data_IF_789930024193
#
_entry.id   IF_789930024193
#
_cell.length_a   1.000
_cell.length_b   1.000
_cell.length_c   1.000
_cell.angle_alpha   90.00
_cell.angle_beta   90.00
_cell.angle_gamma   90.00
#
_symmetry.space_group_name_H-M   'P 1'
#
loop_
_entity.id
_entity.type
_entity.pdbx_description
1 polymer ?
#
# COMPACT_ATOMS: atom_id res chain seq x y z
N UNK A 1 1.37 20.41 74.52
CA UNK A 1 1.82 20.02 73.73
C UNK A 1 1.22 19.11 72.28
N UNK A 2 0.61 19.79 71.00
CA UNK A 2 0.11 19.47 70.21
C UNK A 2 0.48 19.81 68.95
N UNK A 3 1.78 19.66 68.66
CA UNK A 3 2.52 20.38 67.32
C UNK A 3 2.37 19.18 66.48
N UNK A 4 2.09 19.98 64.84
CA UNK A 4 2.17 18.87 63.84
C UNK A 4 3.05 19.07 62.97
N UNK A 5 3.77 18.14 62.90
CA UNK A 5 4.83 17.64 61.72
C UNK A 5 4.48 17.54 60.31
N UNK A 6 4.34 18.05 59.43
CA UNK A 6 4.45 18.06 58.14
C UNK A 6 5.02 17.49 57.37
N UNK A 7 4.88 16.23 57.14
CA UNK A 7 5.87 15.57 55.67
C UNK A 7 5.70 15.38 54.28
N UNK A 8 6.61 16.33 53.38
CA UNK A 8 5.80 16.35 51.90
C UNK A 8 6.95 16.38 50.96
N UNK A 9 6.69 16.03 50.04
CA UNK A 9 8.26 16.03 48.91
C UNK A 9 7.13 15.52 47.76
N UNK A 10 8.06 16.04 46.27
CA UNK A 10 7.59 16.22 44.73
C UNK A 10 6.70 14.61 44.69
N UNK A 11 7.89 13.00 44.71
CA UNK A 11 7.09 12.06 44.58
C UNK A 11 6.30 11.40 45.63
N UNK A 12 5.84 12.31 46.81
CA UNK A 12 5.50 11.53 47.86
C UNK A 12 3.97 12.01 47.98
N UNK A 13 3.22 11.46 48.80
CA UNK A 13 1.53 11.95 49.71
C UNK A 13 1.93 12.69 50.55
N UNK A 14 2.01 14.08 50.93
CA UNK A 14 2.05 14.78 52.34
C UNK A 14 1.12 13.76 52.91
N UNK A 15 2.03 13.65 54.14
CA UNK A 15 1.83 13.30 55.35
C UNK A 15 1.56 13.98 57.21
N UNK A 16 0.73 14.27 57.44
CA UNK A 16 1.28 15.27 58.67
C UNK A 16 0.93 14.48 59.67
N UNK A 17 1.54 14.41 61.01
CA UNK A 17 1.26 13.89 62.21
C UNK A 17 1.50 14.63 63.45
N UNK A 18 0.43 14.55 64.46
CA UNK A 18 0.41 14.96 65.76
C UNK A 18 1.46 14.70 66.72
N UNK A 19 2.27 15.57 67.43
CA UNK A 19 3.31 15.10 68.25
C UNK A 19 3.02 14.83 69.26
N UNK A 20 2.93 13.93 70.12
CA UNK A 20 2.29 13.56 71.21
C UNK A 20 3.37 13.24 72.09
N UNK A 21 2.94 13.55 73.38
CA UNK A 21 3.68 13.29 74.53
C UNK A 21 5.33 12.41 74.45
N UNK A 22 4.11 10.96 74.19
CA UNK A 22 4.97 9.60 74.32
C UNK A 22 6.00 9.46 72.99
N UNK A 23 5.60 10.48 71.79
CA UNK A 23 6.93 10.62 70.77
C UNK A 23 7.53 11.60 70.85
N UNK A 24 7.49 12.66 71.51
CA UNK A 24 8.43 13.42 72.19
C UNK A 24 9.61 12.74 73.21
N UNK A 25 8.67 11.68 74.08
CA UNK A 25 9.93 11.45 75.09
C UNK A 25 10.93 9.91 74.75
N UNK A 26 10.31 9.65 73.45
CA UNK A 26 10.97 8.52 73.00
C UNK A 26 11.93 8.79 72.01
N UNK A 27 11.68 10.07 71.92
CA UNK A 27 13.05 10.58 70.68
C UNK A 27 12.94 10.53 69.58
N UNK A 28 12.51 9.59 69.30
CA UNK A 28 12.50 8.85 67.90
C UNK A 28 11.01 8.69 67.17
N UNK A 29 10.77 9.13 65.72
CA UNK A 29 10.14 9.14 64.85
C UNK A 29 10.03 8.21 63.31
N UNK A 30 9.21 7.04 63.61
CA UNK A 30 9.79 6.57 62.24
C UNK A 30 8.23 6.78 61.19
N UNK A 31 8.60 7.36 60.02
CA UNK A 31 7.54 7.67 58.99
C UNK A 31 7.94 6.94 57.82
N UNK A 32 6.80 6.14 57.38
CA UNK A 32 6.48 5.83 55.68
C UNK A 32 5.68 6.55 55.23
N UNK A 33 6.36 7.17 54.04
CA UNK A 33 5.47 7.85 53.15
C UNK A 33 5.54 6.98 51.67
N UNK A 34 3.89 7.27 51.23
CA UNK A 34 3.33 6.77 50.03
C UNK A 34 3.66 7.68 49.07
N UNK A 35 4.20 6.72 47.90
CA UNK A 35 4.53 7.38 46.22
C UNK A 35 3.28 8.21 45.95
N UNK A 36 3.60 9.06 45.40
CA UNK A 36 2.54 9.98 44.30
C UNK A 36 2.56 9.50 42.98
N UNK A 37 1.60 8.31 43.11
CA UNK A 37 1.45 7.96 41.29
C UNK A 37 1.00 8.90 40.16
N UNK A 38 1.14 9.79 39.21
CA UNK A 38 0.49 10.25 38.66
C UNK A 38 0.02 9.49 37.12
N UNK A 39 -1.25 9.35 37.17
CA UNK A 39 -1.74 8.72 36.42
C UNK A 39 -2.28 9.45 35.53
N UNK A 40 -1.41 9.71 33.47
CA UNK A 40 -1.47 10.45 32.80
C UNK A 40 -3.12 9.86 32.00
N UNK A 41 -4.09 10.88 31.53
CA UNK A 41 -5.28 10.66 30.41
C UNK A 41 -4.59 10.29 29.17
N UNK A 42 -4.85 8.93 28.59
CA UNK A 42 -4.72 8.77 27.58
C UNK A 42 -4.85 9.92 25.86
N UNK A 43 -4.20 10.24 25.72
CA UNK A 43 -4.86 11.29 24.17
C UNK A 43 -4.24 10.92 23.23
N UNK A 44 -5.36 10.29 22.28
CA UNK A 44 -5.93 10.21 20.69
C UNK A 44 -5.38 11.22 19.92
N UNK A 45 -4.05 10.90 19.32
CA UNK A 45 -3.96 11.94 18.44
C UNK A 45 -4.09 10.89 17.26
N UNK A 46 -4.67 12.03 15.93
CA UNK A 46 -5.28 11.23 14.92
C UNK A 46 -6.47 11.46 14.84
N UNK A 47 -6.54 10.50 13.05
CA UNK A 47 -8.24 10.84 12.78
C UNK A 47 -8.73 9.51 13.27
N UNK A 48 -9.89 9.72 14.19
CA UNK A 48 -10.50 8.59 14.52
C UNK A 48 -11.63 8.25 13.06
N UNK A 49 -11.19 7.52 12.68
CA UNK A 49 -11.76 6.07 11.71
C UNK A 49 -12.95 5.36 11.80
N UNK A 50 -13.73 5.76 11.86
CA UNK A 50 -15.25 4.47 12.19
C UNK A 50 -15.19 3.40 11.46
N UNK A 51 -14.49 2.96 10.80
CA UNK A 51 -14.54 1.96 10.37
C UNK A 51 -15.44 1.33 8.61
N UNK A 52 -15.98 2.76 8.87
CA UNK A 52 -17.15 3.17 7.44
C UNK A 52 -16.49 3.61 6.33
N UNK A 53 -16.38 3.52 5.42
CA UNK A 53 -15.30 4.26 4.20
C UNK A 53 -16.62 5.40 3.68
N UNK A 54 -17.86 5.03 3.51
CA UNK A 54 -18.25 6.22 3.19
C UNK A 54 -18.72 7.00 4.23
N UNK A 55 -19.17 6.86 5.43
CA UNK A 55 -19.21 7.85 6.75
C UNK A 55 -17.83 8.96 6.63
N UNK A 56 -16.51 8.02 6.56
CA UNK A 56 -15.64 8.48 6.89
C UNK A 56 -15.11 9.65 5.92
N UNK A 57 -15.58 9.38 4.46
CA UNK A 57 -15.24 10.07 3.44
C UNK A 57 -16.19 11.37 3.55
N UNK A 58 -17.14 10.97 3.78
CA UNK A 58 -18.44 12.51 4.01
C UNK A 58 -17.76 13.40 5.45
N UNK A 59 -17.53 12.40 6.62
CA UNK A 59 -17.12 13.45 7.69
C UNK A 59 -15.63 14.02 7.64
N UNK A 60 -15.35 13.46 6.69
CA UNK A 60 -13.39 14.27 6.56
C UNK A 60 -13.77 15.27 5.52
N UNK A 61 -12.92 16.40 5.81
CA UNK A 61 -13.36 17.70 5.23
C UNK A 61 -11.61 17.31 4.34
N UNK A 62 -12.01 16.14 2.98
CA UNK A 62 -11.41 16.34 2.18
C UNK A 62 -11.43 17.85 0.75
N UNK A 63 -10.27 18.36 1.26
CA UNK A 63 -10.25 19.20 0.43
C UNK A 63 -9.46 18.95 -0.79
N UNK A 64 -10.06 19.06 -2.25
CA UNK A 64 -9.59 18.23 -3.31
C UNK A 64 -8.31 19.09 -3.90
N UNK A 65 -7.19 18.00 -3.89
CA UNK A 65 -6.21 19.23 -4.62
C UNK A 65 -6.30 19.90 -5.68
N UNK A 66 -5.62 21.20 -5.77
CA UNK A 66 -5.96 21.89 -6.52
C UNK A 66 -5.07 21.63 -8.14
N UNK A 67 -5.96 21.80 -9.00
CA UNK A 67 -5.70 20.83 -10.57
C UNK A 67 -6.09 22.08 -11.53
N UNK A 68 -5.22 21.97 -12.33
CA UNK A 68 -5.07 23.00 -13.62
C UNK A 68 -6.84 23.47 -14.50
N UNK A 69 -7.52 22.72 -14.28
CA UNK A 69 -9.07 22.80 -14.32
C UNK A 69 -9.41 23.80 -13.16
N UNK A 70 -9.50 23.24 -12.20
CA UNK A 70 -9.68 24.72 -11.14
C UNK A 70 -9.29 25.80 -10.77
N UNK A 71 -8.40 25.99 -12.07
CA UNK A 71 -7.50 27.64 -12.26
C UNK A 71 -8.09 28.14 -13.57
N UNK A 72 -8.85 27.63 -14.14
CA UNK A 72 -9.61 27.57 -15.48
C UNK A 72 -8.34 27.43 -17.01
N UNK A 73 -7.65 26.62 -16.68
CA UNK A 73 -5.96 26.66 -17.27
C UNK A 73 -6.73 25.14 -18.26
N UNK A 74 -6.71 24.85 -19.39
CA UNK A 74 -7.28 23.94 -20.26
C UNK A 74 -6.24 23.19 -20.37
N UNK A 75 -6.71 21.99 -20.17
CA UNK A 75 -5.47 21.06 -19.91
C UNK A 75 -5.74 19.38 -21.16
N UNK A 76 -5.15 18.58 -21.20
CA UNK A 76 -5.45 17.52 -21.47
C UNK A 76 -6.19 16.61 -20.72
N UNK A 77 -7.01 15.61 -21.12
CA UNK A 77 -8.36 15.01 -19.89
C UNK A 77 -8.16 13.67 -20.38
N UNK A 78 -7.74 13.63 -21.56
CA UNK A 78 -7.49 11.90 -21.77
C UNK A 78 -6.31 10.84 -20.87
N UNK A 79 -6.63 9.91 -20.97
CA UNK A 79 -5.43 8.82 -20.62
C UNK A 79 -4.09 9.29 -20.73
N UNK A 80 -3.38 9.73 -19.92
CA UNK A 80 -1.78 9.54 -20.58
C UNK A 80 -1.12 8.81 -20.95
N UNK A 81 -0.53 9.20 -22.34
CA UNK A 81 0.04 7.73 -22.73
C UNK A 81 1.50 7.58 -22.45
N UNK A 82 1.46 6.36 -22.22
CA UNK A 82 2.77 5.85 -21.42
C UNK A 82 4.02 6.09 -22.28
N UNK A 83 5.33 6.34 -22.16
CA UNK A 83 6.44 6.86 -22.93
C UNK A 83 6.62 6.14 -24.40
N UNK A 84 6.35 4.77 -24.31
CA UNK A 84 6.53 3.67 -25.38
C UNK A 84 5.34 4.64 -26.89
N UNK A 85 4.57 4.48 -25.65
CA UNK A 85 3.05 4.80 -26.78
C UNK A 85 3.52 6.16 -27.21
N UNK A 86 3.97 7.16 -26.09
CA UNK A 86 3.92 8.97 -27.04
C UNK A 86 5.18 8.48 -27.89
N UNK A 87 6.12 7.22 -27.94
CA UNK A 87 6.88 7.22 -29.35
C UNK A 87 6.80 6.72 -30.29
N UNK A 88 5.70 6.09 -30.45
CA UNK A 88 4.84 5.10 -31.05
C UNK A 88 3.78 6.50 -31.77
N UNK A 89 3.61 7.09 -31.12
CA UNK A 89 2.24 7.78 -31.95
C UNK A 89 3.45 9.30 -32.56
N UNK A 90 4.74 9.45 -32.38
CA UNK A 90 5.70 10.43 -32.68
C UNK A 90 5.98 9.47 -34.08
N UNK A 91 6.27 8.45 -34.29
CA UNK A 91 6.35 7.23 -35.02
C UNK A 91 5.69 7.22 -36.43
N UNK A 92 4.52 7.29 -35.94
CA UNK A 92 2.90 7.21 -36.76
C UNK A 92 2.57 8.44 -36.88
N UNK A 93 2.59 9.24 -36.72
CA UNK A 93 2.25 10.62 -37.18
C UNK A 93 3.47 11.58 -37.47
N UNK A 94 2.66 12.48 -38.30
CA UNK A 94 3.82 13.16 -39.21
C UNK A 94 3.07 14.81 -39.14
N UNK A 95 3.90 15.88 -38.84
CA UNK A 95 3.62 17.37 -38.99
C UNK A 95 3.92 17.81 -40.44
N UNK A 96 3.09 18.76 -41.05
CA UNK A 96 3.06 19.58 -41.78
C UNK A 96 2.52 18.94 -43.02
N UNK A 97 2.88 19.01 -44.18
CA UNK A 97 1.63 18.95 -45.65
C UNK A 97 2.21 17.30 -46.01
N UNK A 98 3.53 17.10 -46.05
CA UNK A 98 4.08 15.83 -46.20
C UNK A 98 4.56 14.72 -44.67
N UNK A 99 3.75 13.68 -44.35
CA UNK A 99 4.36 12.97 -43.12
C UNK A 99 5.55 11.82 -43.78
N UNK A 100 6.76 12.67 -43.46
CA UNK A 100 8.32 11.88 -43.69
C UNK A 100 8.37 10.82 -42.84
N UNK A 101 7.71 11.60 -41.95
CA UNK A 101 8.58 10.26 -40.51
C UNK A 101 7.32 8.70 -40.47
N UNK A 102 6.08 8.74 -40.97
CA UNK A 102 6.22 7.49 -41.21
C UNK A 102 6.61 6.77 -42.27
N UNK A 103 7.27 7.29 -43.40
CA UNK A 103 7.85 6.77 -44.56
C UNK A 103 9.08 6.10 -44.24
N UNK A 104 9.95 7.16 -43.68
CA UNK A 104 11.22 6.46 -42.71
C UNK A 104 11.36 5.92 -41.92
N UNK A 105 10.16 5.38 -40.69
CA UNK A 105 9.71 4.56 -39.83
C UNK A 105 9.63 3.13 -40.65
N UNK A 106 8.69 3.11 -41.57
CA UNK A 106 8.08 2.36 -42.44
C UNK A 106 9.52 1.55 -42.91
N UNK A 107 10.81 2.13 -43.58
CA UNK A 107 11.79 1.78 -44.46
C UNK A 107 12.83 1.11 -43.00
N UNK A 108 12.82 1.50 -41.98
CA UNK A 108 13.36 1.40 -40.90
C UNK A 108 13.64 0.31 -40.32
N UNK A 109 11.75 0.41 -39.87
CA UNK A 109 11.28 -1.01 -39.10
C UNK A 109 10.68 -0.39 -37.44
N UNK A 110 11.34 0.56 -37.15
CA UNK A 110 11.76 1.31 -35.82
C UNK A 110 9.49 1.20 -35.57
N UNK A 111 8.73 1.53 -36.60
CA UNK A 111 7.36 1.53 -35.97
C UNK A 111 7.14 -0.12 -35.46
N UNK A 112 7.34 -0.95 -36.09
CA UNK A 112 7.11 -2.08 -35.77
C UNK A 112 8.04 -2.61 -34.47
N UNK A 113 8.71 -2.42 -34.69
CA UNK A 113 9.42 -2.40 -33.03
C UNK A 113 8.74 -1.81 -32.13
N UNK A 114 8.59 -0.78 -32.09
CA UNK A 114 7.82 0.45 -31.50
C UNK A 114 6.33 0.08 -30.81
N UNK A 115 5.94 -0.57 -31.88
CA UNK A 115 4.01 -1.91 -31.25
C UNK A 115 4.66 -2.44 -30.76
N UNK A 116 6.07 -3.73 -30.86
CA UNK A 116 6.15 -4.57 -30.08
C UNK A 116 6.57 -4.45 -28.94
N UNK A 117 7.03 -2.98 -28.31
CA UNK A 117 7.78 -2.42 -27.06
C UNK A 117 6.29 -2.11 -26.15
N UNK A 118 5.30 -1.85 -27.11
CA UNK A 118 3.52 -1.07 -26.57
C UNK A 118 3.03 -2.76 -26.04
N UNK A 119 3.24 -3.44 -26.77
CA UNK A 119 2.54 -4.80 -26.45
C UNK A 119 3.04 -5.46 -25.47
N UNK A 120 4.53 -5.31 -25.38
CA UNK A 120 5.35 -5.94 -24.20
C UNK A 120 4.85 -5.28 -22.66
N UNK A 121 4.99 -4.30 -22.89
CA UNK A 121 4.68 -3.03 -21.43
C UNK A 121 3.16 -3.31 -21.13
N UNK A 122 2.20 -3.70 -22.28
CA UNK A 122 0.50 -4.18 -21.84
C UNK A 122 0.88 -5.04 -21.07
N UNK A 123 1.23 -6.54 -21.60
CA UNK A 123 1.49 -7.89 -20.73
C UNK A 123 1.87 -7.58 -19.65
N UNK A 124 3.13 -6.97 -19.73
CA UNK A 124 4.05 -6.55 -17.97
C UNK A 124 3.36 -6.17 -17.08
N UNK A 125 2.52 -5.29 -17.62
CA UNK A 125 1.15 -4.58 -16.69
C UNK A 125 0.19 -4.98 -15.71
N UNK A 126 -0.26 -6.19 -17.30
CA UNK A 126 -1.33 -6.78 -16.53
C UNK A 126 -0.66 -7.88 -15.73
N UNK A 127 0.56 -8.44 -15.77
CA UNK A 127 1.19 -9.42 -15.10
C UNK A 127 1.69 -9.26 -13.84
N UNK A 128 2.11 -7.79 -13.81
CA UNK A 128 2.16 -7.07 -12.26
C UNK A 128 0.59 -7.28 -11.85
N UNK A 129 -0.34 -6.56 -12.72
CA UNK A 129 -1.84 -6.32 -11.77
C UNK A 129 -2.62 -7.90 -11.42
N UNK A 130 -1.54 -9.11 -11.88
CA UNK A 130 -2.64 -10.28 -11.72
C UNK A 130 -1.64 -10.65 -10.26
N UNK A 131 -0.18 -10.43 -10.45
CA UNK A 131 0.63 -10.38 -9.19
C UNK A 131 -0.18 -9.86 -7.88
N UNK A 132 -0.34 -8.31 -7.72
CA UNK A 132 -0.84 -7.74 -7.14
C UNK A 132 -1.89 -8.38 -6.37
N UNK A 133 -3.12 -8.29 -7.37
CA UNK A 133 -4.51 -8.92 -7.03
C UNK A 133 -4.67 -10.67 -6.63
N UNK A 134 -3.82 -11.30 -7.08
CA UNK A 134 -4.04 -12.71 -6.98
C UNK A 134 -2.80 -13.49 -6.02
N UNK A 135 -2.20 -12.89 -5.68
CA UNK A 135 -1.04 -13.86 -5.48
C UNK A 135 -1.16 -14.16 -3.90
N UNK A 136 -1.87 -13.70 -2.82
CA UNK A 136 -2.31 -14.26 -1.55
C UNK A 136 -3.10 -15.24 -2.15
N UNK A 137 -4.63 -14.91 -2.42
CA UNK A 137 -5.60 -15.53 -2.32
C UNK A 137 -5.02 -17.23 -3.05
N UNK A 138 -4.29 -17.05 -4.50
CA UNK A 138 -4.09 -18.11 -4.93
C UNK A 138 -2.96 -19.04 -4.55
N UNK A 139 -1.87 -18.59 -3.88
CA UNK A 139 -1.03 -19.08 -3.17
C UNK A 139 -1.17 -19.36 -1.72
N UNK A 140 -2.13 -19.15 -0.67
CA UNK A 140 -3.11 -19.15 0.50
C UNK A 140 -3.20 -20.63 1.03
N UNK A 141 -3.00 -21.43 0.47
CA UNK A 141 -2.65 -22.95 0.36
C UNK A 141 -1.71 -23.32 -0.47
N UNK A 142 -0.80 -22.71 -0.88
CA UNK A 142 0.25 -23.57 -1.43
C UNK A 142 1.75 -23.34 -0.48
N UNK A 143 2.42 -24.52 -0.18
CA UNK A 143 4.05 -24.18 0.02
C UNK A 143 4.74 -23.71 -1.25
N UNK A 144 4.28 -23.05 -2.07
CA UNK A 144 5.15 -23.05 -3.35
C UNK A 144 6.18 -21.42 -2.53
N UNK A 145 7.58 -21.98 -3.11
CA UNK A 145 9.07 -20.93 -2.64
C UNK A 145 8.76 -19.49 -3.76
N UNK A 146 8.78 -18.54 -3.00
CA UNK A 146 8.83 -17.18 -3.92
C UNK A 146 9.26 -17.18 -5.24
N UNK A 147 10.12 -17.33 -5.24
CA UNK A 147 11.07 -17.70 -6.74
C UNK A 147 10.05 -18.19 -7.72
N UNK A 148 9.17 -19.52 -7.45
CA UNK A 148 8.59 -20.33 -8.43
C UNK A 148 6.87 -19.99 -8.08
N UNK A 149 6.99 -19.03 -7.06
CA UNK A 149 5.34 -17.78 -7.20
C UNK A 149 5.72 -17.03 -8.48
N UNK A 150 7.16 -16.31 -8.65
CA UNK A 150 6.92 -15.31 -9.88
C UNK A 150 6.97 -16.11 -10.98
N UNK A 151 7.97 -17.31 -11.33
CA UNK A 151 7.77 -18.42 -12.00
C UNK A 151 6.25 -18.29 -12.94
N UNK A 152 5.44 -19.21 -12.05
CA UNK A 152 3.91 -19.48 -12.49
C UNK A 152 3.66 -17.98 -13.16
N UNK A 153 3.98 -16.86 -12.96
CA UNK A 153 2.85 -15.85 -13.59
C UNK A 153 3.67 -15.80 -14.61
N UNK A 154 5.24 -15.88 -15.04
CA UNK A 154 5.82 -16.28 -16.82
C UNK A 154 5.14 -17.27 -17.28
N UNK A 155 5.02 -18.68 -16.18
CA UNK A 155 4.58 -19.47 -17.43
C UNK A 155 3.18 -19.26 -17.79
N UNK A 156 2.07 -18.35 -16.68
CA UNK A 156 1.01 -17.74 -17.32
C UNK A 156 1.11 -16.88 -18.70
N UNK A 157 2.04 -16.03 -18.33
CA UNK A 157 2.27 -14.90 -19.59
C UNK A 157 2.35 -15.60 -20.93
N UNK A 158 2.80 -17.10 -21.46
CA UNK A 158 3.05 -17.54 -22.39
C UNK A 158 2.41 -18.40 -22.50
N UNK A 159 0.83 -18.52 -22.20
CA UNK A 159 -0.25 -18.99 -22.61
C UNK A 159 -1.17 -17.84 -23.63
N UNK A 160 -1.49 -18.41 -24.86
CA UNK A 160 -2.02 -17.81 -25.64
C UNK A 160 -3.31 -16.54 -25.31
N UNK A 161 -4.24 -17.52 -24.10
CA UNK A 161 -5.41 -16.82 -23.67
C UNK A 161 -4.82 -15.75 -22.53
N UNK A 162 -3.88 -15.48 -22.21
CA UNK A 162 -3.25 -14.61 -21.45
C UNK A 162 -3.07 -13.07 -21.93
N UNK A 163 -3.31 -12.69 -23.38
CA UNK A 163 -3.39 -11.31 -23.51
C UNK A 163 -5.06 -11.26 -23.36
N UNK A 164 -5.92 -12.63 -23.71
CA UNK A 164 -7.77 -12.04 -23.55
C UNK A 164 -7.84 -12.17 -22.72
N UNK A 165 -7.69 -13.05 -21.14
CA UNK A 165 -7.70 -12.52 -19.70
C UNK A 165 -7.44 -11.40 -19.46
N UNK A 166 -6.52 -10.82 -19.69
CA UNK A 166 -6.01 -9.28 -19.53
C UNK A 166 -7.13 -8.25 -19.90
N UNK A 167 -7.57 -8.35 -21.30
CA UNK A 167 -8.42 -7.82 -21.53
C UNK A 167 -10.04 -7.55 -21.23
N UNK A 168 -10.59 -8.64 -20.55
CA UNK A 168 -11.97 -8.74 -20.59
C UNK A 168 -12.15 -8.02 -18.93
N UNK A 169 -11.14 -7.98 -17.89
CA UNK A 169 -11.16 -7.47 -16.64
C UNK A 169 -11.83 -8.18 -16.03
N UNK A 170 -12.40 -9.23 -16.36
CA UNK A 170 -13.81 -9.97 -15.06
C UNK A 170 -12.52 -10.96 -14.65
N UNK A 171 -12.92 -10.29 -12.94
CA UNK A 171 -12.00 -11.41 -11.66
C UNK A 171 -12.33 -12.57 -11.79
N UNK A 172 -13.45 -13.58 -12.21
CA UNK A 172 -13.39 -14.78 -11.91
C UNK A 172 -13.26 -15.45 -12.88
N UNK A 173 -13.15 -14.66 -14.03
CA UNK A 173 -12.92 -15.66 -15.40
C UNK A 173 -11.19 -15.94 -15.30
N UNK A 174 -10.58 -14.55 -14.76
CA UNK A 174 -8.98 -14.63 -14.55
C UNK A 174 -8.37 -15.13 -13.51
N UNK A 175 -9.23 -15.48 -12.44
CA UNK A 175 -9.51 -16.76 -11.41
C UNK A 175 -8.96 -17.71 -11.80
N UNK A 176 -10.41 -18.00 -12.06
CA UNK A 176 -10.55 -19.99 -12.99
C UNK A 176 -8.80 -20.05 -14.15
N UNK A 177 -8.90 -19.27 -14.72
CA UNK A 177 -7.65 -19.20 -15.70
C UNK A 177 -6.49 -19.32 -14.63
N UNK A 178 -6.43 -18.34 -13.85
CA UNK A 178 -4.64 -18.58 -12.94
C UNK A 178 -4.92 -20.11 -12.21
N UNK A 179 -5.85 -20.57 -11.45
CA UNK A 179 -6.50 -21.63 -10.83
C UNK A 179 -5.74 -23.27 -11.66
N UNK A 180 -6.40 -22.85 -13.06
CA UNK A 180 -6.40 -24.40 -14.03
C UNK A 180 -5.16 -24.15 -14.21
N UNK A 181 -3.81 -23.22 -14.37
CA UNK A 181 -2.61 -22.88 -14.86
C UNK A 181 -1.55 -23.05 -13.25
N UNK A 182 -2.31 -23.07 -12.51
CA UNK A 182 -1.36 -23.41 -11.28
C UNK A 182 -1.55 -24.67 -10.86
N UNK A 183 -2.54 -25.67 -11.34
CA UNK A 183 -2.92 -27.07 -11.48
C UNK A 183 -1.53 -27.70 -12.42
N UNK A 184 -1.52 -26.94 -13.58
CA UNK A 184 -0.90 -27.65 -14.45
C UNK A 184 0.89 -27.06 -14.24
N UNK A 185 0.85 -26.31 -13.87
CA UNK A 185 2.22 -25.75 -13.67
C UNK A 185 2.89 -26.72 -12.26
N UNK A 186 2.06 -27.54 -11.22
CA UNK A 186 2.89 -27.89 -10.23
C UNK A 186 2.55 -29.13 -10.66
N UNK A 187 2.49 -29.71 -11.60
CA UNK A 187 2.16 -30.99 -11.84
C UNK A 187 3.54 -31.38 -12.95
N UNK A 188 3.87 -30.01 -13.96
CA UNK A 188 4.96 -29.63 -14.25
C UNK A 188 6.37 -30.19 -13.88
N UNK A 189 6.21 -29.38 -12.22
CA UNK A 189 7.09 -29.38 -11.25
C UNK A 189 7.33 -30.50 -10.73
N UNK A 190 6.17 -31.47 -10.51
CA UNK A 190 6.36 -32.78 -9.91
C UNK A 190 7.08 -33.71 -10.95
N UNK A 191 7.08 -33.59 -12.14
CA UNK A 191 7.68 -34.27 -13.00
C UNK A 191 8.79 -34.03 -13.51
N UNK A 192 9.73 -32.89 -13.16
CA UNK A 192 11.14 -32.90 -13.50
C UNK A 192 11.77 -33.76 -11.84
N UNK A 193 10.85 -33.37 -11.04
CA UNK A 193 11.57 -34.17 -9.58
C UNK A 193 11.80 -35.66 -9.72
N UNK A 194 11.55 -36.64 -10.76
CA UNK A 194 11.18 -37.66 -11.06
C UNK A 194 12.29 -37.95 -12.13
#
# INVERSE_FOLDING_TARGET
MNDTILFSGISYQPKEIVITKVIADSQNLTVYLEELVTILDEVVVGKILTGDLIFDLKNTPIKPEVNFFNLGIPGYTGKPKTQSERRLYEATSGGGFIPLNPILNAISGRTNELKNQVSLERLDNCLDKLKSQFSEILFAKSNLDESLRIEFFYYCQDDLRFERVCKVNNGLETFEFLEAKLKSYKDILRSQKN
#
